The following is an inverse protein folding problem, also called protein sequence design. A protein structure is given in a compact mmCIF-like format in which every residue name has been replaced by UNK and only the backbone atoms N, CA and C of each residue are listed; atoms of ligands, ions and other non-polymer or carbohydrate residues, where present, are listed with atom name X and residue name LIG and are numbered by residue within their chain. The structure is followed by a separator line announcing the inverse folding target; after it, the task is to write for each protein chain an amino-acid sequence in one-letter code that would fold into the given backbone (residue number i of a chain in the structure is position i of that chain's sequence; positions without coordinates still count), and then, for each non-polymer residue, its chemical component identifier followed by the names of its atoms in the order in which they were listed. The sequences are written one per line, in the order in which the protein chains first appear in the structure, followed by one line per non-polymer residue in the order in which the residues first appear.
data_IF_331279856444
#
_entry.id   IF_331279856444
#
_cell.length_a   1.000
_cell.length_b   1.000
_cell.length_c   1.000
_cell.angle_alpha   90.00
_cell.angle_beta   90.00
_cell.angle_gamma   90.00
#
_symmetry.space_group_name_H-M   'P 1'
#
loop_
_entity.id
_entity.type
_entity.pdbx_description
1 polymer ?
#
# COMPACT_ATOMS: atom_id res chain seq x y z
N UNK A 1 -19.36 -45.28 11.25
CA UNK A 1 -18.99 -43.99 10.54
C UNK A 1 -17.98 -43.80 10.06
N UNK A 2 -16.90 -44.26 9.12
CA UNK A 2 -16.78 -43.98 7.83
C UNK A 2 -15.62 -43.19 7.27
N UNK A 3 -14.26 -43.69 7.40
CA UNK A 3 -13.49 -43.15 6.38
C UNK A 3 -14.04 -42.78 4.68
N UNK A 4 -13.29 -42.58 4.06
CA UNK A 4 -12.96 -42.85 2.52
C UNK A 4 -13.21 -41.86 1.27
N UNK A 5 -12.21 -41.00 1.05
CA UNK A 5 -12.11 -40.24 -0.33
C UNK A 5 -12.27 -41.34 -1.72
N UNK A 6 -13.15 -41.01 -2.57
CA UNK A 6 -13.21 -42.17 -3.75
C UNK A 6 -12.49 -41.48 -4.61
N UNK A 7 -11.56 -42.30 -5.40
CA UNK A 7 -10.91 -42.17 -6.67
C UNK A 7 -12.30 -42.43 -7.42
N UNK A 8 -12.31 -41.54 -8.84
CA UNK A 8 -13.05 -41.97 -9.82
C UNK A 8 -12.24 -41.68 -10.60
N UNK A 9 -11.46 -42.43 -11.43
CA UNK A 9 -10.19 -42.70 -12.92
C UNK A 9 -11.06 -43.62 -13.29
N UNK A 10 -11.59 -43.16 -14.37
CA UNK A 10 -11.88 -43.59 -16.08
C UNK A 10 -12.10 -42.84 -16.99
N UNK A 11 -10.99 -42.87 -17.73
CA UNK A 11 -10.75 -42.87 -18.97
C UNK A 11 -11.43 -42.28 -20.16
N UNK A 12 -11.22 -41.13 -20.80
CA UNK A 12 -10.91 -40.74 -22.46
C UNK A 12 -12.22 -40.32 -23.03
N UNK A 13 -12.01 -38.88 -23.14
CA UNK A 13 -11.95 -37.96 -24.39
C UNK A 13 -11.95 -36.33 -24.00
N UNK A 14 -11.71 -36.14 -25.19
CA UNK A 14 -11.23 -34.63 -24.74
C UNK A 14 -12.23 -33.52 -25.12
N UNK A 15 -12.00 -32.42 -24.16
CA UNK A 15 -12.37 -31.11 -24.18
C UNK A 15 -11.85 -29.98 -23.06
N UNK A 16 -11.01 -29.33 -23.89
CA UNK A 16 -10.50 -27.95 -23.46
C UNK A 16 -11.20 -27.28 -22.00
N UNK A 17 -11.02 -26.66 -20.89
CA UNK A 17 -11.11 -25.57 -20.25
C UNK A 17 -10.78 -26.03 -18.49
N UNK A 18 -9.48 -24.74 -18.26
CA UNK A 18 -10.15 -24.75 -17.00
C UNK A 18 -8.65 -25.77 -15.89
N UNK A 19 -7.70 -25.02 -16.08
CA UNK A 19 -6.62 -25.09 -14.88
C UNK A 19 -7.25 -24.16 -13.80
N UNK A 20 -7.66 -24.48 -12.96
CA UNK A 20 -7.94 -23.70 -11.73
C UNK A 20 -6.90 -24.12 -11.12
N UNK A 21 -5.43 -22.90 -10.96
CA UNK A 21 -4.57 -22.48 -10.57
C UNK A 21 -5.03 -21.90 -9.70
N UNK A 22 -5.30 -22.33 -7.35
CA UNK A 22 -4.96 -21.43 -7.31
C UNK A 22 -2.92 -21.88 -6.68
N UNK A 23 -2.68 -21.34 -7.82
CA UNK A 23 -1.10 -21.31 -7.58
C UNK A 23 -0.72 -19.79 -6.98
N UNK A 24 -0.38 -19.57 -5.58
CA UNK A 24 0.16 -19.31 -5.00
C UNK A 24 1.74 -19.48 -5.16
N UNK A 25 2.32 -18.90 -6.63
CA UNK A 25 3.52 -18.99 -6.74
C UNK A 25 4.56 -18.54 -5.96
N UNK A 26 4.34 -17.73 -4.63
CA UNK A 26 5.28 -17.61 -3.69
C UNK A 26 6.55 -18.14 -3.16
N UNK A 27 7.56 -17.88 -3.32
CA UNK A 27 9.02 -18.60 -2.83
C UNK A 27 9.16 -18.27 -1.94
N UNK A 28 9.32 -18.91 -0.52
CA UNK A 28 9.70 -18.68 0.68
C UNK A 28 11.39 -18.37 0.27
N UNK A 29 12.06 -17.30 0.99
CA UNK A 29 13.94 -16.81 1.15
C UNK A 29 13.65 -16.68 2.48
N UNK A 30 14.61 -17.39 3.27
CA UNK A 30 15.15 -17.30 4.77
C UNK A 30 16.08 -15.93 4.87
N UNK A 31 16.72 -15.61 3.74
CA UNK A 31 17.26 -14.24 4.00
C UNK A 31 16.34 -13.16 3.89
N UNK A 32 15.53 -13.17 3.38
CA UNK A 32 14.31 -12.12 3.21
C UNK A 32 13.45 -12.07 4.21
N UNK A 33 13.11 -13.31 4.75
CA UNK A 33 12.52 -13.76 6.25
C UNK A 33 10.81 -13.79 5.58
N UNK A 34 10.61 -14.34 4.32
CA UNK A 34 9.40 -13.56 3.75
C UNK A 34 9.01 -14.44 2.30
N UNK A 35 7.99 -14.37 1.63
CA UNK A 35 7.66 -14.99 0.22
C UNK A 35 8.10 -13.68 -0.32
N UNK A 36 8.61 -14.42 -1.36
CA UNK A 36 8.69 -13.39 -2.85
C UNK A 36 7.80 -14.33 -3.98
N UNK A 37 7.09 -13.21 -5.18
CA UNK A 37 6.93 -13.66 -6.05
C UNK A 37 6.99 -12.60 -7.22
N UNK A 38 7.44 -13.15 -8.01
CA UNK A 38 8.45 -12.28 -9.29
C UNK A 38 6.88 -12.35 -10.20
N UNK A 39 6.99 -10.93 -10.68
CA UNK A 39 5.45 -10.60 -11.77
C UNK A 39 6.47 -10.44 -13.21
N UNK A 40 6.50 -11.34 -14.29
CA UNK A 40 7.16 -10.75 -15.24
C UNK A 40 7.01 -9.97 -16.02
N UNK A 41 5.53 -10.09 -16.18
CA UNK A 41 4.49 -8.83 -17.21
C UNK A 41 4.75 -7.64 -16.28
N UNK A 42 5.26 -6.86 -17.59
CA UNK A 42 5.76 -5.74 -16.71
C UNK A 42 3.82 -4.76 -16.77
N UNK A 43 4.03 -3.72 -15.89
CA UNK A 43 2.73 -3.22 -15.60
C UNK A 43 3.30 -1.95 -15.06
N UNK A 44 2.16 -0.60 -14.97
CA UNK A 44 2.29 0.35 -14.48
C UNK A 44 2.93 0.00 -12.71
N UNK A 45 3.51 1.00 -12.00
CA UNK A 45 3.67 0.87 -10.60
C UNK A 45 2.25 0.76 -10.12
N UNK A 46 1.33 1.78 -9.90
CA UNK A 46 0.05 1.24 -9.26
C UNK A 46 -0.83 0.20 -9.49
N UNK A 47 -0.43 -0.35 -11.16
CA UNK A 47 -1.14 -1.68 -11.23
C UNK A 47 -0.27 -2.82 -10.37
N UNK A 48 0.66 -2.64 -10.51
CA UNK A 48 2.03 -3.55 -9.94
C UNK A 48 1.57 -3.92 -8.14
N UNK A 49 1.63 -2.58 -7.86
CA UNK A 49 1.23 -2.53 -6.63
C UNK A 49 -0.16 -3.17 -6.01
N UNK A 50 -1.13 -2.74 -6.81
CA UNK A 50 -2.76 -3.15 -6.70
C UNK A 50 -2.73 -5.19 -6.74
N UNK A 51 -1.89 -5.29 -8.09
CA UNK A 51 -1.98 -6.73 -8.10
C UNK A 51 -1.26 -7.85 -6.94
N UNK A 52 0.19 -6.65 -6.27
CA UNK A 52 0.54 -7.63 -5.10
C UNK A 52 -0.55 -7.79 -3.97
N UNK A 53 -0.77 -6.62 -3.94
CA UNK A 53 -2.37 -6.22 -2.70
C UNK A 53 -3.26 -7.50 -2.73
N UNK A 54 -4.07 -7.28 -3.98
CA UNK A 54 -4.61 -8.97 -4.41
C UNK A 54 -4.42 -9.81 -4.11
N UNK A 55 -2.88 -10.24 -4.10
CA UNK A 55 -2.17 -11.34 -3.76
C UNK A 55 -2.24 -11.65 -1.91
N UNK A 56 -3.15 -10.55 -1.69
CA UNK A 56 -2.28 -10.65 -0.06
C UNK A 56 -0.78 -10.48 0.43
N UNK A 57 -0.26 -9.42 -0.35
CA UNK A 57 1.15 -9.35 -0.27
C UNK A 57 1.37 -7.28 -0.73
N UNK A 58 2.76 -6.50 -0.73
CA UNK A 58 2.65 -5.83 -1.12
C UNK A 58 4.03 -5.76 -2.23
N UNK A 59 4.07 -4.67 -2.63
CA UNK A 59 5.25 -4.17 -3.67
C UNK A 59 6.49 -4.31 -3.23
N UNK A 60 7.09 -5.03 -3.30
CA UNK A 60 8.69 -4.86 -2.76
C UNK A 60 9.48 -3.87 -3.02
N UNK A 61 10.28 -3.93 -1.25
CA UNK A 61 11.02 -2.63 -1.33
C UNK A 61 12.44 -3.54 -0.53
N UNK A 62 13.73 -2.93 -0.62
CA UNK A 62 14.92 -3.29 -0.18
C UNK A 62 14.83 -3.15 1.30
N UNK A 63 14.18 -3.70 2.21
CA UNK A 63 13.73 -3.10 3.45
C UNK A 63 15.25 -3.96 4.64
N UNK A 64 15.41 -4.99 3.92
CA UNK A 64 16.34 -5.75 4.75
C UNK A 64 17.31 -5.77 3.72
N UNK A 65 18.91 -6.45 4.31
CA UNK A 65 20.02 -6.88 3.32
C UNK A 65 19.42 -8.62 2.35
N UNK A 66 19.01 -9.30 3.05
CA UNK A 66 18.65 -10.04 2.63
C UNK A 66 17.43 -10.27 1.69
N UNK A 67 16.76 -9.55 1.85
CA UNK A 67 15.74 -8.89 0.73
C UNK A 67 15.88 -8.17 -0.67
N UNK A 68 16.62 -7.10 0.22
CA UNK A 68 17.73 -7.22 -0.82
C UNK A 68 18.38 -7.83 -2.26
N UNK A 69 19.55 -8.70 -1.62
CA UNK A 69 19.75 -9.91 -2.17
C UNK A 69 18.92 -10.75 -2.88
N UNK A 70 17.13 -11.12 -2.26
CA UNK A 70 16.47 -11.59 -3.03
C UNK A 70 16.27 -11.06 -4.25
N UNK A 71 15.46 -9.82 -4.07
CA UNK A 71 15.35 -9.28 -5.62
C UNK A 71 15.81 -9.24 -6.30
N UNK A 72 17.60 -8.84 -6.01
CA UNK A 72 18.59 -8.89 -7.01
C UNK A 72 18.71 -10.69 -7.82
N UNK A 73 18.48 -11.64 -6.99
CA UNK A 73 18.11 -12.92 -7.32
C UNK A 73 16.96 -13.19 -8.43
N UNK A 74 15.75 -12.55 -8.42
CA UNK A 74 14.45 -12.67 -9.43
C UNK A 74 14.98 -11.56 -10.28
N UNK A 75 15.63 -10.70 -10.46
CA UNK A 75 16.25 -9.96 -11.59
C UNK A 75 16.98 -11.18 -12.58
N UNK A 76 17.75 -11.72 -11.68
CA UNK A 76 18.59 -12.83 -12.67
C UNK A 76 17.73 -13.35 -13.59
N UNK A 77 16.61 -13.51 -13.57
CA UNK A 77 15.44 -14.46 -14.49
C UNK A 77 15.15 -13.35 -15.61
N UNK A 78 15.36 -12.51 -15.29
CA UNK A 78 13.96 -11.10 -16.13
C UNK A 78 15.60 -10.81 -17.59
N UNK A 79 16.76 -10.86 -17.77
CA UNK A 79 17.93 -10.88 -19.04
C UNK A 79 17.71 -9.46 -18.93
N UNK A 80 17.76 -8.52 -17.57
CA UNK A 80 18.10 -7.30 -18.13
C UNK A 80 17.09 -6.15 -17.56
N UNK A 81 15.98 -6.34 -17.50
CA UNK A 81 14.84 -5.75 -17.13
C UNK A 81 14.66 -5.03 -15.43
N UNK A 82 14.58 -3.68 -15.87
CA UNK A 82 14.40 -3.48 -14.22
C UNK A 82 12.88 -3.57 -13.77
N UNK A 83 13.06 -3.60 -12.13
CA UNK A 83 11.69 -3.87 -11.53
C UNK A 83 11.70 -2.71 -10.89
N UNK A 84 10.21 -2.03 -11.11
CA UNK A 84 9.66 -1.59 -9.75
C UNK A 84 10.19 -2.25 -8.33
N UNK A 85 10.42 -1.27 -7.52
CA UNK A 85 10.82 -0.99 -6.59
C UNK A 85 9.29 -0.58 -5.59
N UNK A 86 8.53 -0.84 -4.47
CA UNK A 86 7.37 -0.04 -3.57
C UNK A 86 7.86 0.95 -3.16
N UNK A 87 8.31 2.00 -3.72
CA UNK A 87 9.20 3.04 -3.36
C UNK A 87 8.87 4.11 -3.77
N UNK A 88 7.93 5.27 -3.54
CA UNK A 88 7.88 6.36 -4.49
C UNK A 88 7.24 7.86 -3.42
N UNK A 89 7.21 8.68 -4.22
CA UNK A 89 6.90 10.12 -3.34
C UNK A 89 5.49 10.90 -4.48
N UNK A 90 5.50 10.36 -5.19
CA UNK A 90 3.76 10.83 -5.67
C UNK A 90 3.09 11.12 -4.70
N UNK A 91 3.07 11.11 -4.03
CA UNK A 91 1.93 11.07 -2.68
C UNK A 91 2.58 12.74 -1.71
N UNK A 92 4.19 13.03 -1.40
CA UNK A 92 4.37 13.98 -1.15
C UNK A 92 5.62 13.91 -1.67
N UNK A 93 5.83 15.00 -2.74
CA UNK A 93 7.09 15.67 -3.56
C UNK A 93 8.01 15.86 -2.72
N UNK A 94 8.98 15.16 -2.98
CA UNK A 94 10.28 14.73 -2.51
C UNK A 94 10.52 14.05 -1.61
N UNK A 95 9.57 12.93 -0.87
CA UNK A 95 9.66 12.68 0.18
C UNK A 95 9.33 10.84 -0.39
N UNK A 96 10.43 9.86 -0.93
CA UNK A 96 10.72 8.65 -0.97
C UNK A 96 10.45 8.26 0.47
N UNK A 97 8.99 6.72 0.04
CA UNK A 97 9.09 6.30 1.34
C UNK A 97 8.59 4.61 0.55
N UNK A 98 8.76 3.95 1.41
CA UNK A 98 7.73 2.40 0.85
C UNK A 98 6.63 2.53 1.45
N UNK A 99 6.00 1.61 0.17
CA UNK A 99 4.32 1.17 0.53
C UNK A 99 4.17 0.42 1.99
N UNK A 100 5.07 0.30 2.83
CA UNK A 100 4.99 -0.62 4.05
C UNK A 100 5.39 0.88 5.62
N UNK A 101 5.79 1.97 4.45
CA UNK A 101 6.14 3.22 5.31
C UNK A 101 7.33 3.40 5.32
N UNK A 102 8.30 2.36 5.10
CA UNK A 102 9.77 2.85 5.26
C UNK A 102 10.20 4.31 4.20
N UNK A 103 10.57 5.03 5.24
CA UNK A 103 11.59 6.27 4.52
C UNK A 103 12.44 5.82 3.71
N UNK A 104 13.27 6.52 2.75
CA UNK A 104 14.20 6.42 1.61
C UNK A 104 15.12 6.64 2.57
N UNK A 105 15.62 7.30 3.40
CA UNK A 105 16.83 7.38 4.59
C UNK A 105 17.19 6.10 5.00
N UNK A 106 16.04 5.07 5.30
CA UNK A 106 16.64 4.02 6.20
C UNK A 106 16.30 2.62 5.65
N UNK A 107 16.36 2.67 3.70
CA UNK A 107 16.25 1.66 3.15
C UNK A 107 17.98 1.28 2.53
N UNK A 108 18.64 1.98 3.50
CA UNK A 108 20.06 2.09 2.70
C UNK A 108 20.05 2.36 1.05
N UNK A 109 19.81 2.22 0.31
CA UNK A 109 20.25 2.05 -1.29
C UNK A 109 20.33 4.32 -1.42
N UNK A 110 21.13 3.97 -2.38
CA UNK A 110 21.76 5.06 -3.20
C UNK A 110 21.17 5.65 -4.56
N UNK A 111 20.59 7.06 -4.51
CA UNK A 111 19.78 6.83 -5.57
C UNK A 111 21.09 8.33 -6.05
N UNK A 112 21.14 8.84 -7.39
CA UNK A 112 21.21 9.45 -8.12
C UNK A 112 21.03 10.92 -8.44
N UNK A 113 21.13 11.71 -8.99
CA UNK A 113 20.42 13.39 -8.86
C UNK A 113 18.96 12.92 -9.19
N UNK A 114 18.34 14.22 -8.19
CA UNK A 114 16.86 13.95 -8.06
C UNK A 114 16.68 14.52 -9.44
N UNK A 115 15.34 13.63 -10.04
CA UNK A 115 14.62 14.16 -11.17
C UNK A 115 13.38 14.38 -10.71
N UNK A 116 13.02 15.86 -11.03
CA UNK A 116 11.55 16.24 -9.94
C UNK A 116 10.55 15.75 -11.07
N UNK A 117 10.42 15.13 -11.82
CA UNK A 117 9.60 15.10 -12.85
C UNK A 117 9.18 13.24 -12.75
N UNK A 118 9.92 12.39 -11.54
CA UNK A 118 9.91 10.92 -11.58
C UNK A 118 9.73 10.65 -10.23
N UNK A 119 8.77 10.17 -10.08
CA UNK A 119 8.04 9.79 -8.88
C UNK A 119 8.07 8.37 -8.33
N UNK A 120 8.82 7.41 -9.07
CA UNK A 120 9.05 5.61 -8.94
C UNK A 120 10.42 5.63 -8.57
N UNK A 121 10.48 4.53 -7.86
CA UNK A 121 11.94 3.80 -7.98
C UNK A 121 12.18 2.93 -8.42
N UNK A 122 12.94 2.27 -9.23
CA UNK A 122 13.41 0.82 -10.03
C UNK A 122 14.67 0.02 -9.19
N UNK A 123 14.57 -0.56 -9.27
CA UNK A 123 16.23 -1.30 -9.31
C UNK A 123 16.79 -2.40 -10.75
N UNK A 124 17.81 -1.87 -10.68
CA UNK A 124 18.31 -2.93 -11.93
C UNK A 124 19.65 -4.42 -11.28
N UNK A 125 19.57 -4.92 -12.11
CA UNK A 125 20.01 -6.02 -11.67
C UNK A 125 21.49 -5.97 -11.47
N UNK A 126 22.11 -5.20 -10.66
CA UNK A 126 23.50 -5.04 -10.17
C UNK A 126 23.26 -4.63 -9.26
N UNK A 127 21.97 -4.08 -8.72
CA UNK A 127 21.54 -3.83 -7.38
C UNK A 127 21.43 -2.08 -7.15
N UNK A 128 21.94 -1.52 -8.64
CA UNK A 128 21.66 0.00 -8.48
C UNK A 128 20.28 0.33 -8.28
N UNK A 129 20.01 1.50 -8.20
CA UNK A 129 18.87 2.33 -8.05
C UNK A 129 18.68 3.48 -9.09
N UNK A 130 17.13 3.47 -9.36
CA UNK A 130 16.78 5.08 -10.08
C UNK A 130 15.49 5.53 -9.97
N UNK A 131 15.67 6.73 -10.34
CA UNK A 131 13.95 7.34 -10.45
C UNK A 131 13.47 7.32 -11.85
N UNK A 132 12.24 6.65 -11.79
CA UNK A 132 11.51 6.40 -12.77
C UNK A 132 10.04 6.99 -13.18
N UNK A 133 9.64 6.88 -14.00
CA UNK A 133 8.42 6.96 -14.29
C UNK A 133 7.37 6.22 -13.95
N UNK A 134 6.23 6.72 -13.16
CA UNK A 134 5.36 5.46 -12.47
C UNK A 134 4.22 4.40 -13.57
N UNK A 135 4.41 5.58 -14.65
CA UNK A 135 3.62 4.33 -15.66
C UNK A 135 4.82 4.34 -16.61
N UNK A 136 5.88 3.77 -16.50
CA UNK A 136 6.65 2.62 -17.48
C UNK A 136 5.41 1.66 -17.22
N UNK A 137 5.82 0.47 -18.01
CA UNK A 137 5.51 -1.10 -17.91
C UNK A 137 6.29 -1.56 -17.32
N UNK A 138 6.50 -2.14 -16.16
CA UNK A 138 8.11 -2.99 -16.04
C UNK A 138 7.29 -4.00 -15.21
N UNK A 139 8.22 -5.04 -14.96
CA UNK A 139 7.60 -6.22 -14.04
C UNK A 139 8.58 -5.85 -12.89
N UNK A 140 7.81 -6.72 -11.47
CA UNK A 140 7.90 -6.20 -10.00
C UNK A 140 7.92 -7.44 -9.33
N UNK A 141 8.50 -7.58 -8.26
CA UNK A 141 7.96 -8.28 -7.21
C UNK A 141 7.29 -7.94 -6.26
N UNK A 142 6.39 -9.17 -5.83
CA UNK A 142 5.37 -9.02 -4.88
C UNK A 142 6.06 -9.91 -3.23
N UNK A 143 6.33 -9.26 -2.37
CA UNK A 143 6.69 -9.31 -0.96
C UNK A 143 5.66 -9.95 0.15
N UNK A 144 5.41 -10.84 0.67
CA UNK A 144 5.21 -11.08 1.75
C UNK A 144 5.66 -11.42 3.27
N UNK A 145 5.83 -10.70 4.16
CA UNK A 145 6.83 -10.78 5.53
C UNK A 145 6.48 -12.19 5.96
N UNK A 146 7.49 -12.76 6.03
CA UNK A 146 7.28 -14.10 7.60
C UNK A 146 6.59 -13.58 8.87
N UNK A 147 5.71 -13.60 8.84
CA UNK A 147 5.04 -13.30 10.05
C UNK A 147 4.63 -14.61 10.91
N UNK A 148 5.67 -15.06 11.87
CA UNK A 148 5.85 -16.46 13.03
C UNK A 148 4.39 -15.44 13.50
N UNK A 149 3.26 -15.89 13.74
CA UNK A 149 2.01 -15.61 14.31
C UNK A 149 2.17 -15.26 15.63
N UNK A 150 2.36 -14.19 16.22
CA UNK A 150 1.74 -13.76 17.71
C UNK A 150 1.47 -11.79 17.48
N UNK A 151 0.66 -12.37 16.01
CA UNK A 151 -0.15 -11.16 15.22
C UNK A 151 -0.93 -10.20 16.31
N UNK A 152 -0.46 -9.89 17.71
CA UNK A 152 -1.12 -9.12 18.34
C UNK A 152 -0.44 -7.97 19.02
N UNK A 153 0.85 -7.57 18.20
CA UNK A 153 1.64 -6.24 19.20
C UNK A 153 2.05 -5.29 18.00
N UNK A 154 1.38 -3.99 18.73
CA UNK A 154 1.56 -3.13 17.74
C UNK A 154 2.83 -2.08 18.51
N UNK A 155 3.31 -1.83 17.73
CA UNK A 155 4.62 -0.51 18.34
C UNK A 155 4.41 0.69 18.26
N UNK A 156 5.20 1.99 18.72
CA UNK A 156 4.97 3.35 18.48
C UNK A 156 3.66 3.70 18.83
N UNK A 157 2.91 3.48 20.40
CA UNK A 157 1.50 3.71 20.66
C UNK A 157 0.77 3.29 19.83
N UNK A 158 0.71 2.73 18.70
CA UNK A 158 -0.69 2.30 18.30
C UNK A 158 -1.34 0.71 18.96
N UNK A 159 -2.49 1.26 19.06
CA UNK A 159 -3.44 0.30 19.21
C UNK A 159 -3.52 -1.00 18.67
N UNK A 160 -4.07 -2.29 19.14
CA UNK A 160 -4.42 -3.33 18.57
C UNK A 160 -5.83 -3.02 17.98
N UNK A 161 -6.46 -3.47 16.78
CA UNK A 161 -7.57 -3.73 16.72
C UNK A 161 -8.09 -5.30 16.10
N UNK A 162 -8.50 -5.74 16.95
CA UNK A 162 -8.64 -7.76 17.09
C UNK A 162 -9.71 -7.58 16.13
N UNK A 163 -11.01 -6.62 15.56
CA UNK A 163 -12.14 -6.94 14.53
C UNK A 163 -10.92 -7.04 13.56
N UNK A 164 -10.12 -5.80 13.13
CA UNK A 164 -9.86 -4.99 11.65
C UNK A 164 -8.56 -6.12 11.97
N UNK A 165 -8.16 -6.28 12.55
CA UNK A 165 -6.50 -7.33 12.65
C UNK A 165 -5.41 -6.52 12.49
N UNK A 166 -5.56 -4.82 12.60
CA UNK A 166 -4.95 -3.89 12.17
C UNK A 166 -4.63 -3.18 13.79
N UNK A 167 -3.66 -2.18 13.58
CA UNK A 167 -3.22 -1.14 14.22
C UNK A 167 -3.47 -0.21 13.75
N UNK A 168 -3.87 1.08 14.87
CA UNK A 168 -4.12 2.39 14.49
C UNK A 168 -4.17 3.37 15.23
N UNK A 169 -3.43 4.60 15.12
CA UNK A 169 -3.09 5.59 15.75
C UNK A 169 -3.52 7.02 15.51
N UNK A 170 -4.05 7.60 16.60
CA UNK A 170 -4.68 9.35 16.12
C UNK A 170 -3.27 9.91 16.77
N UNK A 171 -3.10 10.68 15.97
CA UNK A 171 -2.33 11.93 15.94
C UNK A 171 -3.20 13.50 15.94
N UNK A 172 -2.77 13.50 17.53
CA UNK A 172 -4.48 14.78 17.94
C UNK A 172 -3.23 16.16 17.26
N UNK A 173 -2.22 16.09 16.97
CA UNK A 173 -1.65 17.88 16.40
C UNK A 173 -1.70 17.39 14.40
N UNK A 174 -2.50 18.44 14.99
CA UNK A 174 -2.78 18.69 13.23
C UNK A 174 -1.79 19.03 11.94
N UNK A 175 -1.40 18.51 11.63
CA UNK A 175 -1.12 18.68 10.17
C UNK A 175 -1.09 18.96 8.66
N UNK A 176 -0.64 19.05 8.06
CA UNK A 176 -1.05 19.21 6.06
C UNK A 176 -1.04 17.38 5.75
N UNK A 177 -2.32 17.03 4.99
CA UNK A 177 -2.03 16.18 4.64
C UNK A 177 -0.90 15.23 4.05
N UNK A 178 0.39 16.35 3.40
CA UNK A 178 1.33 15.22 3.20
C UNK A 178 2.23 15.39 4.33
N UNK A 179 2.20 15.99 5.34
CA UNK A 179 2.92 15.75 6.07
C UNK A 179 2.56 14.79 7.46
N UNK A 180 1.41 14.41 7.57
CA UNK A 180 0.07 13.12 7.96
C UNK A 180 1.04 12.45 7.16
N UNK A 181 0.90 11.90 6.07
CA UNK A 181 1.47 11.11 5.27
C UNK A 181 2.57 10.46 5.21
N UNK A 182 3.46 11.03 5.40
CA UNK A 182 4.77 11.20 6.12
C UNK A 182 5.12 11.15 7.44
N UNK A 183 4.50 10.98 8.49
CA UNK A 183 4.55 10.99 9.70
C UNK A 183 3.98 9.04 9.82
N UNK A 184 2.90 9.02 9.25
CA UNK A 184 2.78 7.78 9.03
C UNK A 184 3.60 6.32 8.62
N UNK A 185 4.34 7.52 7.39
CA UNK A 185 5.37 6.56 7.17
C UNK A 185 6.59 6.13 7.58
N UNK A 186 7.06 6.91 8.38
CA UNK A 186 7.87 7.44 9.27
C UNK A 186 7.66 6.43 10.68
N UNK A 187 6.31 6.08 11.19
CA UNK A 187 5.94 4.83 12.12
C UNK A 187 6.04 3.61 11.57
N UNK A 188 6.26 3.38 10.59
CA UNK A 188 6.37 2.27 9.35
C UNK A 188 4.51 1.66 9.12
N UNK A 189 4.21 2.77 9.14
CA UNK A 189 2.40 2.20 8.79
C UNK A 189 2.25 3.50 7.32
N UNK A 190 0.84 4.12 7.35
CA UNK A 190 0.27 4.65 6.44
C UNK A 190 -0.75 5.64 7.17
N UNK A 191 -1.44 6.52 5.98
CA UNK A 191 -2.70 7.11 6.15
C UNK A 191 -3.41 6.33 6.35
N UNK A 192 -4.80 6.33 7.47
CA UNK A 192 -5.89 5.28 7.27
C UNK A 192 -6.55 5.05 5.75
N UNK A 193 -6.63 4.03 5.39
CA UNK A 193 -7.34 3.83 4.30
C UNK A 193 -8.94 3.63 5.00
N UNK A 194 -10.00 4.00 4.60
CA UNK A 194 -11.45 3.34 5.09
C UNK A 194 -12.02 2.21 4.20
N UNK A 195 -11.77 0.58 4.51
CA UNK A 195 -12.23 0.01 3.64
C UNK A 195 -13.32 -0.14 3.19
N UNK A 196 -14.19 -0.07 4.42
CA UNK A 196 -15.44 -0.60 4.87
C UNK A 196 -16.15 0.65 5.97
N UNK A 197 -17.55 -0.04 5.90
CA UNK A 197 -18.14 0.95 7.23
C UNK A 197 -18.11 0.04 8.16
N UNK A 198 -17.19 -0.72 8.81
CA UNK A 198 -16.59 -1.43 10.03
C UNK A 198 -15.71 -0.19 10.11
N UNK A 199 -14.59 -0.45 9.56
CA UNK A 199 -13.30 0.52 9.61
C UNK A 199 -13.49 1.97 10.19
N UNK A 200 -14.87 2.22 9.24
CA UNK A 200 -15.06 3.65 9.07
C UNK A 200 -15.45 4.13 10.27
N UNK A 201 -16.44 3.41 11.28
CA UNK A 201 -17.29 3.26 12.59
C UNK A 201 -15.96 3.02 13.43
N UNK A 202 -15.19 2.59 13.37
CA UNK A 202 -13.73 2.44 14.62
C UNK A 202 -13.43 4.09 14.47
N UNK A 203 -12.88 4.74 12.91
CA UNK A 203 -12.19 5.59 13.03
C UNK A 203 -13.00 6.62 13.75
N UNK A 204 -14.44 6.61 13.57
CA UNK A 204 -15.20 7.71 13.75
C UNK A 204 -15.45 7.46 15.62
N UNK A 205 -15.11 6.42 16.26
CA UNK A 205 -15.29 6.58 17.70
C UNK A 205 -13.56 6.83 18.03
N UNK A 206 -12.71 6.76 17.17
CA UNK A 206 -11.32 7.39 17.83
C UNK A 206 -11.25 8.95 17.59
N UNK A 207 -12.33 9.91 17.75
CA UNK A 207 -12.03 11.32 17.11
C UNK A 207 -12.11 11.78 18.97
N UNK A 208 -11.22 12.50 19.10
CA UNK A 208 -11.10 12.54 20.88
C UNK A 208 -12.41 13.99 21.50
N UNK A 209 -12.87 13.46 22.52
CA UNK A 209 -14.22 14.23 22.76
C UNK A 209 -14.10 15.13 22.59
N UNK A 210 -13.57 15.86 23.16
CA UNK A 210 -13.25 17.39 22.83
C UNK A 210 -12.88 18.47 21.92
N UNK A 211 -12.33 17.45 21.08
CA UNK A 211 -11.56 18.58 20.03
C UNK A 211 -11.45 17.46 18.99
N UNK A 212 -11.51 18.26 17.62
CA UNK A 212 -10.80 17.93 16.46
C UNK A 212 -12.52 17.67 15.50
N UNK A 213 -12.08 18.28 14.16
CA UNK A 213 -13.19 18.35 13.09
C UNK A 213 -13.03 17.50 12.21
N UNK A 214 -11.98 16.61 11.53
CA UNK A 214 -11.78 16.26 10.95
C UNK A 214 -10.43 15.27 11.05
N UNK A 215 -10.28 14.30 10.84
CA UNK A 215 -8.95 13.15 10.16
C UNK A 215 -8.91 13.28 8.53
N UNK A 216 -7.79 13.79 8.24
CA UNK A 216 -6.89 13.25 7.00
C UNK A 216 -6.82 11.53 6.96
N UNK A 217 -7.16 11.24 5.72
CA UNK A 217 -7.11 9.38 5.19
C UNK A 217 -6.33 9.75 4.25
N UNK A 218 -5.90 8.17 3.82
CA UNK A 218 -4.99 7.84 3.05
C UNK A 218 -6.10 7.74 1.21
N UNK A 219 -6.78 8.97 0.77
CA UNK A 219 -7.34 9.16 -0.41
C UNK A 219 -7.08 9.99 -0.75
N UNK A 220 -6.82 10.50 -2.24
CA UNK A 220 -6.93 11.69 -2.60
C UNK A 220 -7.16 11.76 -4.44
N UNK A 221 -7.72 12.74 -5.16
CA UNK A 221 -7.93 13.21 -6.46
C UNK A 221 -7.17 13.35 -7.20
N UNK A 222 -6.74 12.65 -8.25
CA UNK A 222 -5.48 12.54 -9.55
C UNK A 222 -6.35 13.56 -10.75
N UNK A 223 -5.04 14.15 -11.55
CA UNK A 223 -5.76 15.24 -12.69
C UNK A 223 -6.83 15.65 -12.75
N UNK A 224 -7.19 16.14 -13.56
CA UNK A 224 -8.40 17.72 -14.13
C UNK A 224 -9.88 16.51 -13.94
N UNK A 225 -9.74 15.47 -14.44
CA UNK A 225 -10.86 14.61 -14.25
C UNK A 225 -11.18 14.19 -12.42
N UNK A 226 -10.26 14.85 -11.62
CA UNK A 226 -10.60 13.98 -10.30
C UNK A 226 -10.65 12.60 -9.60
N UNK A 227 -10.02 11.86 -10.50
CA UNK A 227 -10.27 10.46 -9.76
C UNK A 227 -9.65 10.14 -8.35
N UNK A 228 -10.63 9.58 -7.63
CA UNK A 228 -10.55 9.32 -7.02
C UNK A 228 -9.73 8.31 -5.98
N UNK A 229 -8.52 8.38 -5.42
CA UNK A 229 -7.70 6.54 -5.59
C UNK A 229 -6.82 6.44 -4.01
N UNK A 230 -7.11 5.94 -3.54
CA UNK A 230 -6.04 5.58 -2.28
C UNK A 230 -5.04 5.60 -2.41
N UNK A 231 -4.09 5.70 -1.63
CA UNK A 231 -2.82 6.03 -1.38
C UNK A 231 -2.34 4.53 -1.64
N UNK A 232 -2.75 3.70 -1.79
CA UNK A 232 -2.54 2.13 -2.36
C UNK A 232 -2.55 1.75 -3.56
N UNK A 233 -3.44 2.58 -4.56
CA UNK A 233 -4.04 2.57 -5.88
C UNK A 233 -5.51 2.21 -6.17
N UNK A 234 -6.13 2.39 -4.93
CA UNK A 234 -7.41 1.43 -5.44
C UNK A 234 -8.31 2.64 -5.42
N UNK A 235 -9.46 2.13 -6.56
CA UNK A 235 -10.73 3.31 -6.93
C UNK A 235 -11.06 3.29 -5.78
N UNK A 236 -12.07 4.83 -5.46
CA UNK A 236 -13.10 5.48 -4.31
C UNK A 236 -13.87 4.23 -4.62
N UNK A 237 -14.77 3.76 -5.32
CA UNK A 237 -15.69 2.90 -5.87
C UNK A 237 -15.37 1.71 -5.14
N UNK A 238 -14.19 1.45 -5.11
CA UNK A 238 -14.13 -0.18 -4.09
C UNK A 238 -13.51 -0.21 -2.54
N UNK A 239 -13.58 1.32 -2.21
CA UNK A 239 -13.37 1.35 -0.50
C UNK A 239 -14.36 2.36 0.07
N UNK A 240 -14.57 2.28 1.44
CA UNK A 240 -15.91 3.10 1.64
C UNK A 240 -15.46 4.90 0.97
N UNK A 241 -16.85 5.57 0.89
CA UNK A 241 -17.07 6.08 -0.11
C UNK A 241 -18.33 7.08 0.43
N UNK A 242 -18.80 7.11 1.12
CA UNK A 242 -19.73 8.21 2.31
C UNK A 242 -19.87 9.46 2.35
N UNK A 243 -19.36 10.52 0.85
CA UNK A 243 -19.71 11.56 1.20
C UNK A 243 -20.16 12.33 1.89
N UNK A 244 -20.22 13.72 2.81
CA UNK A 244 -21.03 14.49 2.88
C UNK A 244 -21.67 15.07 2.31
N UNK A 245 -23.14 15.78 2.58
CA UNK A 245 -24.07 16.51 2.00
C UNK A 245 -22.92 17.41 0.87
N UNK A 246 -23.69 17.77 -0.06
CA UNK A 246 -22.81 18.42 -1.54
C UNK A 246 -21.10 18.01 -1.21
N UNK A 247 -20.88 17.33 -1.18
CA UNK A 247 -19.51 16.57 -1.52
C UNK A 247 -19.18 15.45 -2.39
N UNK A 248 -18.28 15.60 -2.58
CA UNK A 248 -17.09 16.68 -2.56
C UNK A 248 -17.35 17.54 -3.66
N UNK A 249 -17.07 18.73 -3.53
CA UNK A 249 -17.79 20.33 -4.38
C UNK A 249 -16.29 21.51 -4.81
N UNK A 250 -15.13 20.58 -4.65
CA UNK A 250 -14.05 20.93 -5.50
C UNK A 250 -14.09 22.18 -5.03
N UNK A 251 -14.08 22.87 -3.66
CA UNK A 251 -14.03 24.21 -3.73
C UNK A 251 -13.14 24.98 -4.32
N UNK A 252 -13.15 25.86 -4.75
CA UNK A 252 -12.30 26.66 -5.70
C UNK A 252 -11.52 26.07 -6.83
N UNK A 253 -11.56 24.84 -6.71
CA UNK A 253 -10.81 24.02 -7.94
C UNK A 253 -9.75 23.50 -7.70
N UNK A 254 -9.44 23.32 -5.96
CA UNK A 254 -8.03 22.79 -5.43
C UNK A 254 -8.33 22.05 -4.35
N UNK A 255 -9.16 21.12 -4.23
CA UNK A 255 -9.28 20.09 -2.65
C UNK A 255 -9.58 18.90 -3.55
N UNK A 256 -8.41 18.07 -3.34
CA UNK A 256 -7.51 16.81 -3.65
C UNK A 256 -6.78 16.22 -2.67
N UNK A 257 -7.25 16.18 -1.36
CA UNK A 257 -7.39 15.14 -0.35
C UNK A 257 -8.52 15.23 0.53
N UNK A 258 -8.83 13.72 0.92
CA UNK A 258 -9.99 13.49 1.61
C UNK A 258 -9.58 13.64 3.24
N UNK A 259 -11.00 14.19 3.77
CA UNK A 259 -10.53 13.86 5.39
C UNK A 259 -12.08 13.13 5.84
N UNK A 260 -11.97 12.59 6.34
CA UNK A 260 -13.20 11.98 7.38
C UNK A 260 -13.48 12.79 8.77
N UNK A 261 -14.80 13.59 8.82
CA UNK A 261 -15.35 13.98 9.44
C UNK A 261 -16.06 13.09 11.00
N UNK A 262 -16.11 13.85 11.65
CA UNK A 262 -16.35 13.33 13.06
C UNK A 262 -18.56 12.83 13.00
N UNK A 263 -19.22 13.52 11.65
CA UNK A 263 -19.87 13.20 11.20
C UNK A 263 -20.09 11.58 10.98
N UNK A 264 -18.96 11.02 10.65
CA UNK A 264 -18.54 9.67 9.76
C UNK A 264 -19.10 10.00 8.32
N UNK A 265 -19.07 11.33 7.78
CA UNK A 265 -18.95 11.12 6.29
C UNK A 265 -17.47 11.67 5.92
N UNK A 266 -17.17 12.25 4.21
CA UNK A 266 -16.01 12.28 3.79
C UNK A 266 -16.17 13.99 3.31
N UNK A 267 -15.35 14.88 3.44
CA UNK A 267 -14.77 15.47 2.57
C UNK A 267 -13.71 16.01 2.11
N UNK A 268 -13.78 16.66 0.72
CA UNK A 268 -13.12 16.97 0.42
C UNK A 268 -12.09 18.19 0.67
N UNK A 269 -10.48 18.36 0.74
CA UNK A 269 -10.01 19.97 1.01
C UNK A 269 -9.09 20.20 0.33
N UNK A 270 -8.42 21.34 0.46
CA UNK A 270 -7.13 21.54 -0.13
C UNK A 270 -5.88 21.68 0.59
N UNK A 271 -4.74 21.02 -0.29
CA UNK A 271 -3.10 20.05 0.32
C UNK A 271 -2.73 21.09 1.58
N UNK A 272 -3.07 22.13 1.64
CA UNK A 272 -2.63 22.72 3.06
C UNK A 272 -3.50 22.60 4.20
N UNK A 273 -4.69 22.48 3.75
CA UNK A 273 -5.52 22.13 5.08
C UNK A 273 -4.66 21.28 5.70
N UNK A 274 -4.88 22.04 7.30
CA UNK A 274 -4.30 21.46 8.28
C UNK A 274 -5.32 20.64 9.20
N UNK A 275 -5.35 19.20 9.44
CA UNK A 275 -6.13 18.42 10.81
C UNK A 275 -5.34 17.04 11.23
N UNK A 276 -6.51 17.06 11.92
CA UNK A 276 -5.53 15.73 12.72
C UNK A 276 -5.35 14.38 11.55
N UNK A 277 -5.10 13.41 12.16
CA UNK A 277 -4.94 12.04 11.14
C UNK A 277 -4.56 11.03 11.89
N UNK A 278 -4.95 9.93 11.28
CA UNK A 278 -5.06 8.39 12.03
C UNK A 278 -4.27 7.69 11.09
N UNK A 279 -3.12 7.24 11.17
CA UNK A 279 -1.97 6.02 11.06
C UNK A 279 -2.49 4.82 11.03
N UNK A 280 -2.39 3.80 10.06
CA UNK A 280 -2.64 2.40 10.30
C UNK A 280 -1.74 1.25 9.44
N UNK A 281 -1.23 0.55 10.19
CA UNK A 281 -0.44 -0.79 9.93
C UNK A 281 -0.79 -1.90 10.36
N UNK A 282 0.19 -2.98 9.67
CA UNK A 282 -0.04 -4.79 10.34
C UNK A 282 0.18 -4.74 11.54
N UNK A 283 -0.18 -5.45 12.60
CA UNK A 283 0.40 -5.49 13.32
C UNK A 283 1.94 -6.41 13.68
N UNK A 284 2.68 -6.66 14.58
CA UNK A 284 3.77 -7.14 13.97
C UNK A 284 3.99 -8.95 14.04
#
# INVERSE_FOLDING_TARGET
MLKTCYFVCLSILLITTGLVRCDNDFVFDFEADGWLKLHSEPATWSEALLKCLNEGSVLASPLNPGLAKALRIQMAQLQGSDIYLGVHDFNSKGLFGSVEGVPLSAMGIKLGLKDAAKDCITMSADGSTSYSTCTNPLPFVCYKKNENQTLNECDYEYEYNEQMGRCYKVHVREQTWSRAYELCAYEGGHLVILNDEAEANLIKSMFPAKEGKQFHIGLRAWGAERIWTTIHGESINDVFNHWNTNQPDNWLGNQERATFLRNGKMDDVQPWTVAMFVCEKSPK
#
